data_IF_184605386435
#
_entry.id   IF_184605386435
#
_cell.length_a   1.000
_cell.length_b   1.000
_cell.length_c   1.000
_cell.angle_alpha   90.00
_cell.angle_beta   90.00
_cell.angle_gamma   90.00
#
_symmetry.space_group_name_H-M   'P 1'
#
loop_
_entity.id
_entity.type
_entity.pdbx_description
1 polymer ?
#
# COMPACT_ATOMS: atom_id res chain seq x y z
N UNK A 1 2.50 -33.59 13.48
CA UNK A 1 2.46 -33.33 11.79
C UNK A 1 3.77 -33.09 11.16
N UNK A 2 3.91 -33.64 10.06
CA UNK A 2 5.07 -33.25 9.06
C UNK A 2 4.96 -32.07 8.06
N UNK A 3 6.00 -31.11 8.18
CA UNK A 3 6.26 -30.09 7.49
C UNK A 3 7.43 -30.30 6.38
N UNK A 4 7.45 -29.39 5.27
CA UNK A 4 8.47 -29.17 4.89
C UNK A 4 9.37 -27.95 5.57
N UNK A 5 10.24 -27.83 5.66
CA UNK A 5 11.44 -26.68 5.90
C UNK A 5 11.49 -26.08 4.15
N UNK A 6 11.12 -24.19 3.92
CA UNK A 6 11.09 -23.86 2.84
C UNK A 6 12.77 -23.57 2.74
N UNK A 7 13.52 -23.43 3.46
CA UNK A 7 14.73 -23.42 2.83
C UNK A 7 15.48 -24.56 2.23
N UNK A 8 15.01 -25.76 3.34
CA UNK A 8 15.83 -26.96 2.88
C UNK A 8 15.31 -27.81 2.17
N UNK A 9 14.05 -27.81 1.91
CA UNK A 9 13.04 -28.91 1.51
C UNK A 9 13.35 -30.09 2.09
N UNK A 10 13.76 -30.31 3.25
CA UNK A 10 13.45 -31.52 3.89
C UNK A 10 11.89 -31.57 5.11
N UNK A 11 11.95 -32.59 5.40
CA UNK A 11 10.64 -32.86 6.31
C UNK A 11 11.33 -32.50 7.44
N UNK A 12 10.30 -31.78 8.73
CA UNK A 12 10.50 -31.92 9.99
C UNK A 12 9.47 -32.01 10.55
N UNK A 13 9.23 -32.86 11.61
CA UNK A 13 8.27 -33.33 12.24
C UNK A 13 8.12 -32.24 13.48
N UNK A 14 6.93 -31.69 13.13
CA UNK A 14 6.17 -30.82 14.44
C UNK A 14 5.47 -31.21 15.64
N UNK A 15 5.69 -31.57 17.29
CA UNK A 15 5.39 -31.92 18.44
C UNK A 15 4.30 -31.11 18.60
N UNK A 16 2.87 -31.23 19.56
CA UNK A 16 1.82 -30.33 19.86
C UNK A 16 2.25 -29.13 20.95
N UNK A 17 3.25 -29.15 21.00
CA UNK A 17 3.65 -27.87 22.19
C UNK A 17 3.94 -26.70 21.27
N UNK A 18 4.65 -26.67 19.95
CA UNK A 18 4.92 -25.98 19.15
C UNK A 18 3.71 -25.70 18.06
N UNK A 19 3.37 -24.22 18.07
CA UNK A 19 2.70 -23.90 16.71
C UNK A 19 3.81 -23.05 15.53
N UNK A 20 3.90 -24.18 14.63
CA UNK A 20 4.79 -23.46 13.89
C UNK A 20 3.84 -22.33 12.84
N UNK A 21 4.50 -21.38 12.15
CA UNK A 21 3.88 -20.53 11.48
C UNK A 21 4.17 -21.74 10.04
N UNK A 22 3.10 -21.99 8.94
CA UNK A 22 3.71 -22.81 7.97
C UNK A 22 2.10 -22.31 6.87
N UNK A 23 2.67 -22.16 5.52
CA UNK A 23 1.69 -22.53 4.20
C UNK A 23 1.19 -23.74 4.20
N UNK A 24 0.39 -23.63 3.35
CA UNK A 24 -0.44 -25.02 2.85
C UNK A 24 -0.96 -24.94 1.42
N UNK A 25 -1.01 -25.75 1.01
CA UNK A 25 -1.46 -26.41 -0.55
C UNK A 25 -2.25 -26.97 -0.54
N UNK A 26 -3.80 -26.35 -1.01
CA UNK A 26 -4.79 -26.50 -1.50
C UNK A 26 -4.59 -26.91 -3.14
N UNK A 27 -4.62 -28.18 -3.49
CA UNK A 27 -4.26 -28.59 -5.03
C UNK A 27 -5.31 -29.39 -5.64
N UNK A 28 -5.96 -29.79 -6.69
CA UNK A 28 -5.87 -31.02 -7.28
C UNK A 28 -5.17 -31.66 -8.07
N UNK A 29 -4.83 -33.56 -7.18
CA UNK A 29 -4.11 -34.37 -7.46
C UNK A 29 -4.21 -34.52 -9.19
N UNK A 30 -3.24 -34.36 -10.22
CA UNK A 30 -2.78 -35.15 -11.31
C UNK A 30 -1.99 -36.48 -11.50
N UNK A 31 -1.23 -36.54 -12.47
CA UNK A 31 -0.53 -37.72 -12.76
C UNK A 31 0.94 -37.33 -12.46
N UNK A 32 1.51 -37.66 -11.16
CA UNK A 32 2.87 -37.48 -11.10
C UNK A 32 3.06 -36.54 -10.13
N UNK A 33 2.44 -36.73 -9.29
CA UNK A 33 2.31 -36.46 -7.78
C UNK A 33 3.66 -36.74 -6.76
N UNK A 34 4.15 -36.15 -5.95
CA UNK A 34 5.16 -36.79 -4.96
C UNK A 34 4.51 -36.76 -3.58
N UNK A 35 5.02 -38.50 -3.51
CA UNK A 35 4.56 -39.01 -2.39
C UNK A 35 5.63 -38.61 -1.09
N UNK A 36 5.01 -39.52 -0.17
CA UNK A 36 5.96 -39.36 1.57
C UNK A 36 7.29 -39.93 1.22
N UNK A 37 7.06 -41.62 0.24
CA UNK A 37 8.61 -42.20 0.23
C UNK A 37 9.06 -41.65 -0.75
N UNK A 38 8.55 -40.53 -2.14
CA UNK A 38 9.57 -40.41 -3.03
C UNK A 38 10.28 -39.28 -3.00
N UNK A 39 9.64 -38.14 -1.23
CA UNK A 39 10.78 -37.01 -1.31
C UNK A 39 11.88 -37.95 -0.56
N UNK A 40 12.30 -38.98 -0.26
CA UNK A 40 13.16 -39.43 0.30
C UNK A 40 14.65 -39.96 -0.93
N UNK A 41 13.92 -39.60 -1.95
CA UNK A 41 14.33 -40.30 -3.60
C UNK A 41 15.17 -38.56 -4.28
N UNK A 42 16.17 -38.66 -4.81
CA UNK A 42 16.36 -37.52 -5.80
C UNK A 42 15.98 -37.79 -6.91
N UNK A 43 14.95 -38.75 -7.56
CA UNK A 43 14.21 -38.65 -8.66
C UNK A 43 13.16 -37.62 -8.33
N UNK A 44 12.47 -37.47 -7.13
CA UNK A 44 10.89 -36.44 -7.00
C UNK A 44 11.08 -35.56 -7.62
N UNK A 45 12.43 -34.56 -8.01
CA UNK A 45 12.60 -33.48 -8.37
C UNK A 45 12.07 -33.85 -9.73
N UNK A 46 12.24 -35.03 -10.42
CA UNK A 46 11.72 -35.37 -12.12
C UNK A 46 10.25 -35.23 -12.08
N UNK A 47 9.83 -35.58 -10.75
CA UNK A 47 7.84 -35.75 -10.74
C UNK A 47 7.83 -34.30 -11.30
N UNK A 48 6.38 -34.05 -12.12
CA UNK A 48 5.97 -33.06 -12.38
C UNK A 48 5.13 -32.28 -11.24
N UNK A 49 4.97 -33.01 -9.68
CA UNK A 49 4.05 -32.69 -8.99
C UNK A 49 5.28 -31.97 -8.00
N UNK A 50 6.54 -31.93 -7.96
CA UNK A 50 7.36 -31.38 -6.89
C UNK A 50 7.49 -29.83 -7.84
N UNK A 51 7.17 -29.24 -8.86
CA UNK A 51 7.07 -27.95 -9.37
C UNK A 51 5.86 -27.17 -8.12
N UNK A 52 4.94 -28.42 -7.80
CA UNK A 52 3.99 -27.43 -6.69
C UNK A 52 4.31 -27.47 -5.35
N UNK A 53 5.07 -28.35 -4.99
CA UNK A 53 6.24 -28.33 -3.93
C UNK A 53 6.97 -27.27 -3.57
N UNK A 54 7.81 -27.08 -4.69
CA UNK A 54 8.96 -25.63 -4.83
C UNK A 54 8.40 -24.39 -5.09
N UNK A 55 7.33 -24.26 -5.70
CA UNK A 55 6.10 -23.34 -5.81
C UNK A 55 5.56 -22.84 -4.51
N UNK A 56 4.93 -24.06 -3.30
CA UNK A 56 4.38 -23.62 -2.45
C UNK A 56 5.33 -22.96 -1.72
N UNK A 57 6.58 -23.54 -1.48
CA UNK A 57 7.89 -23.30 -0.60
C UNK A 57 8.28 -21.96 -1.05
N UNK A 58 8.41 -21.43 -2.07
CA UNK A 58 8.72 -20.47 -2.67
C UNK A 58 8.10 -19.21 -2.18
N UNK A 59 6.46 -19.49 -2.23
CA UNK A 59 5.49 -18.75 -1.51
C UNK A 59 5.29 -18.34 -0.30
N UNK A 60 5.78 -19.47 0.42
CA UNK A 60 5.88 -19.67 2.02
C UNK A 60 6.78 -18.45 2.45
N UNK A 61 8.28 -18.36 1.37
CA UNK A 61 9.54 -17.85 1.73
C UNK A 61 8.76 -16.34 1.66
N UNK A 62 8.29 -16.18 0.73
CA UNK A 62 8.38 -14.63 0.52
C UNK A 62 7.44 -14.02 1.45
N UNK A 63 6.42 -14.84 1.99
CA UNK A 63 5.76 -14.47 3.06
C UNK A 63 6.08 -14.83 4.43
N UNK A 64 7.48 -14.90 5.08
CA UNK A 64 8.13 -14.99 5.59
C UNK A 64 7.57 -15.82 6.30
N UNK A 65 7.02 -16.75 5.86
CA UNK A 65 6.70 -18.31 6.55
C UNK A 65 8.24 -19.08 6.46
N UNK A 66 8.45 -20.19 7.55
CA UNK A 66 9.62 -21.35 7.50
C UNK A 66 8.74 -22.69 6.95
N UNK A 67 7.97 -22.55 7.27
CA UNK A 67 7.37 -23.95 6.42
C UNK A 67 6.04 -24.23 5.52
N UNK A 68 6.16 -24.92 5.06
CA UNK A 68 5.37 -25.56 3.89
C UNK A 68 4.00 -26.94 4.20
N UNK A 69 3.50 -27.00 3.85
CA UNK A 69 2.23 -28.49 4.12
C UNK A 69 1.52 -28.57 2.65
N UNK A 70 1.63 -29.66 2.15
CA UNK A 70 1.22 -30.48 1.08
C UNK A 70 1.12 -31.99 1.60
N UNK A 71 -0.21 -31.85 1.31
CA UNK A 71 -0.86 -33.28 1.44
C UNK A 71 -0.53 -34.45 0.72
N UNK A 72 -0.28 -34.46 -0.30
CA UNK A 72 0.26 -35.34 -1.12
C UNK A 72 1.69 -36.09 -0.35
N UNK A 73 3.02 -35.29 -0.25
CA UNK A 73 4.00 -36.05 0.55
C UNK A 73 3.92 -35.83 2.10
N UNK A 74 3.51 -34.86 2.46
CA UNK A 74 3.26 -34.16 3.95
C UNK A 74 2.02 -35.76 4.79
N UNK A 75 1.76 -36.84 4.00
CA UNK A 75 0.82 -37.67 4.80
C UNK A 75 1.43 -38.93 4.43
N UNK A 76 2.05 -39.99 5.13
CA UNK A 76 2.61 -41.40 5.04
C UNK A 76 1.71 -42.15 4.68
N UNK A 77 0.27 -42.30 3.14
CA UNK A 77 -0.71 -43.53 2.96
C UNK A 77 -0.44 -44.23 2.87
N UNK A 78 0.90 -44.65 3.06
CA UNK A 78 1.42 -46.03 3.39
C UNK A 78 1.09 -46.67 4.81
N UNK A 79 0.77 -45.68 5.79
CA UNK A 79 -0.03 -45.71 7.41
C UNK A 79 -0.95 -45.99 7.26
N UNK A 80 -1.60 -46.59 7.66
CA UNK A 80 -3.50 -46.71 7.72
C UNK A 80 -3.65 -45.73 8.99
N UNK A 81 -2.92 -45.93 9.93
CA UNK A 81 -2.78 -44.78 11.33
C UNK A 81 -2.82 -43.37 11.05
N UNK A 82 -1.76 -42.95 10.18
CA UNK A 82 -1.06 -41.84 9.68
C UNK A 82 -3.02 -41.20 9.04
N UNK A 83 -2.65 -41.97 8.13
CA UNK A 83 -3.71 -41.51 7.26
C UNK A 83 -4.67 -41.33 7.84
N UNK A 84 -5.77 -42.57 8.69
CA UNK A 84 -6.43 -42.02 9.35
C UNK A 84 -6.77 -40.79 10.39
N UNK A 85 -5.56 -40.27 11.50
CA UNK A 85 -5.01 -39.14 12.04
C UNK A 85 -5.30 -37.90 11.23
N UNK A 86 -4.70 -38.13 10.17
CA UNK A 86 -4.68 -37.31 9.13
C UNK A 86 -5.60 -36.84 8.77
N UNK A 87 -6.99 -37.88 7.93
CA UNK A 87 -8.10 -37.15 7.82
C UNK A 87 -9.11 -36.84 8.78
N UNK A 88 -9.01 -37.29 10.19
CA UNK A 88 -9.77 -36.38 11.29
C UNK A 88 -8.95 -34.98 11.53
N UNK A 89 -7.94 -34.70 11.23
CA UNK A 89 -6.58 -33.88 11.79
C UNK A 89 -7.35 -32.54 10.29
N UNK A 90 -7.49 -32.95 8.83
CA UNK A 90 -7.27 -31.85 7.79
C UNK A 90 -7.77 -30.50 8.33
N UNK A 91 -9.07 -30.67 8.30
CA UNK A 91 -9.78 -29.67 9.11
C UNK A 91 -8.78 -28.30 9.95
N UNK A 92 -8.72 -28.99 10.79
CA UNK A 92 -7.57 -28.73 12.15
C UNK A 92 -6.25 -27.58 11.50
N UNK A 93 -5.61 -28.45 10.08
CA UNK A 93 -4.35 -28.16 9.77
C UNK A 93 -4.66 -27.18 8.52
N UNK A 94 -6.27 -27.17 7.89
CA UNK A 94 -6.45 -25.69 7.20
C UNK A 94 -6.51 -24.77 7.88
N UNK A 95 -7.31 -24.63 8.99
CA UNK A 95 -7.37 -23.50 9.78
C UNK A 95 -6.37 -22.96 10.98
N UNK A 96 -5.47 -23.83 10.92
CA UNK A 96 -3.63 -23.37 11.62
C UNK A 96 -3.03 -22.50 10.88
N UNK A 97 -3.33 -23.06 9.45
CA UNK A 97 -2.15 -22.26 8.42
C UNK A 97 -2.18 -21.14 8.34
N UNK A 98 -1.48 -20.15 8.31
CA UNK A 98 -1.44 -18.73 8.24
C UNK A 98 -1.70 -18.40 7.41
N UNK A 99 -1.34 -19.44 5.83
CA UNK A 99 -1.94 -19.10 4.26
C UNK A 99 -2.14 -20.09 3.31
N UNK A 100 -3.49 -20.37 3.28
CA UNK A 100 -3.36 -21.59 1.96
C UNK A 100 -3.54 -20.96 0.86
N UNK A 101 -2.78 -21.78 0.06
CA UNK A 101 -2.23 -21.41 -1.69
C UNK A 101 -2.89 -22.23 -2.41
N UNK A 102 -4.35 -22.01 -3.08
CA UNK A 102 -4.99 -22.81 -3.96
C UNK A 102 -4.24 -22.47 -5.38
N UNK A 103 -3.97 -24.05 -5.58
CA UNK A 103 -3.26 -23.93 -7.39
C UNK A 103 -4.37 -24.10 -7.75
N UNK A 104 -4.82 -23.42 -9.15
CA UNK A 104 -5.72 -23.91 -10.14
C UNK A 104 -5.39 -24.38 -11.04
N UNK A 105 -4.76 -25.83 -11.83
CA UNK A 105 -4.24 -26.61 -12.65
C UNK A 105 -4.71 -26.23 -14.01
N UNK A 106 -5.73 -26.15 -13.85
CA UNK A 106 -7.16 -26.29 -15.10
C UNK A 106 -7.66 -24.77 -15.29
N UNK A 107 -6.81 -23.75 -14.98
CA UNK A 107 -7.03 -22.43 -14.79
C UNK A 107 -5.82 -21.48 -15.68
N UNK A 108 -6.37 -21.41 -16.77
CA UNK A 108 -5.59 -20.56 -17.88
C UNK A 108 -5.79 -19.53 -17.36
N UNK A 109 -4.10 -18.66 -17.60
CA UNK A 109 -3.92 -17.18 -17.59
C UNK A 109 -4.97 -16.14 -17.55
N UNK A 110 -5.23 -16.17 -19.58
CA UNK A 110 -5.75 -15.72 -20.14
C UNK A 110 -7.68 -15.56 -19.82
N UNK A 111 -8.01 -16.26 -18.49
CA UNK A 111 -9.61 -16.89 -18.58
C UNK A 111 -10.01 -16.18 -17.76
N UNK A 112 -11.30 -15.51 -17.83
CA UNK A 112 -11.88 -14.27 -16.98
C UNK A 112 -12.12 -15.26 -15.64
N UNK A 113 -12.10 -14.47 -15.05
CA UNK A 113 -12.33 -15.48 -13.70
C UNK A 113 -13.85 -16.04 -13.35
N UNK A 114 -15.41 -15.35 -14.03
CA UNK A 114 -16.33 -15.66 -13.71
C UNK A 114 -16.55 -17.05 -14.67
N UNK A 115 -15.97 -16.86 -16.03
CA UNK A 115 -16.26 -18.45 -16.43
C UNK A 115 -15.03 -19.20 -16.77
N UNK A 116 -13.93 -19.09 -15.68
CA UNK A 116 -12.55 -19.68 -15.76
C UNK A 116 -12.78 -20.95 -14.41
N UNK A 117 -13.19 -20.32 -13.33
CA UNK A 117 -13.74 -20.57 -12.36
C UNK A 117 -14.68 -22.25 -12.12
N UNK A 118 -15.43 -22.16 -13.27
CA UNK A 118 -16.27 -22.84 -13.17
C UNK A 118 -16.23 -24.36 -13.75
N UNK A 119 -15.22 -24.11 -14.49
CA UNK A 119 -14.63 -25.10 -15.44
C UNK A 119 -13.77 -25.77 -14.45
N UNK A 120 -12.87 -25.24 -13.41
CA UNK A 120 -11.51 -25.54 -12.75
C UNK A 120 -12.09 -26.93 -11.61
N UNK A 121 -11.69 -28.05 -12.06
CA UNK A 121 -12.21 -29.29 -11.44
C UNK A 121 -11.83 -29.08 -9.46
N UNK A 122 -11.23 -28.26 -9.20
CA UNK A 122 -11.17 -27.88 -7.68
C UNK A 122 -12.56 -27.92 -6.90
N UNK A 123 -13.57 -26.62 -7.85
CA UNK A 123 -14.87 -26.40 -6.91
C UNK A 123 -15.65 -27.91 -7.25
N UNK A 124 -15.69 -28.75 -8.22
CA UNK A 124 -15.75 -30.18 -7.72
C UNK A 124 -15.90 -31.11 -7.16
N UNK A 125 -15.09 -30.73 -5.89
CA UNK A 125 -14.30 -31.86 -5.12
C UNK A 125 -15.29 -31.74 -3.61
N UNK A 126 -15.33 -32.57 -3.21
CA UNK A 126 -15.98 -32.53 -1.34
C UNK A 126 -14.63 -32.05 -0.95
N UNK A 127 -13.75 -32.30 -0.40
CA UNK A 127 -12.97 -32.27 0.00
C UNK A 127 -12.45 -30.38 0.08
N UNK A 128 -12.73 -29.87 -1.07
CA UNK A 128 -11.96 -28.37 -1.46
C UNK A 128 -13.00 -27.40 -0.39
N UNK A 129 -14.09 -27.82 -0.09
CA UNK A 129 -15.04 -27.18 0.82
C UNK A 129 -13.97 -26.56 1.92
N UNK A 130 -14.26 -27.46 2.74
CA UNK A 130 -12.73 -27.45 4.22
C UNK A 130 -11.60 -26.74 3.93
N UNK A 131 -11.07 -26.96 2.53
CA UNK A 131 -9.62 -26.67 2.50
C UNK A 131 -10.22 -24.53 2.36
N UNK A 132 -11.34 -24.41 1.73
CA UNK A 132 -12.03 -22.87 1.57
C UNK A 132 -12.45 -22.51 2.58
N UNK A 133 -12.92 -22.73 3.74
CA UNK A 133 -13.59 -22.32 4.73
C UNK A 133 -12.63 -22.18 6.23
N UNK A 134 -12.25 -23.11 6.11
CA UNK A 134 -11.10 -23.62 7.24
C UNK A 134 -9.99 -22.35 7.87
N UNK A 135 -9.41 -21.80 6.36
CA UNK A 135 -7.98 -21.29 7.24
C UNK A 135 -8.54 -19.62 6.62
N UNK A 136 -7.98 -18.97 7.27
CA UNK A 136 -8.23 -17.77 7.83
C UNK A 136 -7.69 -16.37 6.33
N UNK A 137 -6.44 -16.89 5.37
CA UNK A 137 -6.03 -16.27 4.32
C UNK A 137 -6.08 -17.17 3.21
N UNK A 138 -6.81 -16.95 1.99
CA UNK A 138 -6.37 -17.65 1.13
C UNK A 138 -6.45 -17.14 -0.01
N UNK A 139 -5.66 -17.48 -0.72
CA UNK A 139 -4.50 -17.15 -2.10
C UNK A 139 -5.25 -18.03 -3.53
N UNK A 140 -5.63 -17.89 -4.41
CA UNK A 140 -6.04 -18.71 -5.75
C UNK A 140 -4.71 -18.15 -6.72
N UNK A 141 -4.57 -19.22 -7.35
CA UNK A 141 -3.43 -18.95 -8.37
C UNK A 141 -3.70 -19.83 -9.49
N UNK A 142 -4.06 -19.60 -11.13
CA UNK A 142 -3.67 -19.95 -12.14
C UNK A 142 -2.36 -20.97 -12.27
N UNK A 143 -2.80 -21.48 -13.58
CA UNK A 143 -2.02 -22.72 -14.00
C UNK A 143 -0.18 -22.92 -14.13
N UNK A 144 -0.04 -21.51 -14.45
CA UNK A 144 1.22 -20.27 -14.34
C UNK A 144 1.86 -19.53 -13.24
N UNK A 145 1.21 -20.08 -12.36
CA UNK A 145 1.17 -19.69 -10.65
C UNK A 145 0.87 -18.27 -10.71
N UNK A 146 0.23 -17.24 -11.76
CA UNK A 146 -0.07 -15.78 -11.10
C UNK A 146 -1.13 -16.22 -10.29
N UNK A 147 -1.02 -14.99 -9.21
CA UNK A 147 -2.37 -14.81 -8.53
C UNK A 147 -3.75 -14.42 -8.95
N UNK A 148 -4.77 -15.17 -8.46
CA UNK A 148 -5.82 -15.07 -9.09
C UNK A 148 -7.12 -14.56 -7.68
N UNK A 149 -8.39 -13.94 -8.34
CA UNK A 149 -8.82 -13.61 -7.05
C UNK A 149 -8.36 -11.95 -7.06
N UNK A 150 -9.54 -11.55 -6.08
CA UNK A 150 -9.00 -9.79 -5.80
C UNK A 150 -8.03 -9.64 -4.60
N UNK A 151 -6.55 -9.98 -5.60
CA UNK A 151 -5.85 -9.37 -4.99
C UNK A 151 -5.41 -8.04 -5.63
N UNK A 152 -5.66 -8.14 -6.93
CA UNK A 152 -6.00 -6.47 -7.55
C UNK A 152 -6.93 -5.77 -6.42
N UNK A 153 -6.68 -4.53 -6.35
CA UNK A 153 -7.71 -3.55 -5.90
C UNK A 153 -8.79 -3.53 -6.05
N UNK A 154 -9.84 -3.79 -5.85
CA UNK A 154 -10.94 -4.00 -6.81
C UNK A 154 -11.34 -1.93 -6.27
N UNK A 155 -12.04 -1.41 -6.99
CA UNK A 155 -12.59 -0.15 -7.38
C UNK A 155 -14.02 0.34 -7.68
N UNK A 156 -14.50 0.53 -6.75
CA UNK A 156 -16.20 1.18 -7.24
C UNK A 156 -16.54 2.17 -7.23
N UNK A 157 -17.51 2.96 -7.28
CA UNK A 157 -18.29 4.47 -7.13
C UNK A 157 -18.61 4.27 -5.39
N UNK A 158 -18.85 4.96 -5.12
CA UNK A 158 -19.08 5.11 -3.73
C UNK A 158 -20.00 4.60 -3.21
N UNK A 159 -21.15 4.37 -4.44
CA UNK A 159 -22.57 3.55 -3.75
C UNK A 159 -22.74 2.51 -4.25
N UNK A 160 -23.21 1.48 -3.41
CA UNK A 160 -22.94 0.05 -3.87
C UNK A 160 -24.05 -0.02 -4.86
N UNK A 161 -23.70 -1.10 -5.95
CA UNK A 161 -24.79 -1.02 -6.73
C UNK A 161 -26.32 -1.90 -6.60
N UNK A 162 -26.14 -2.45 -5.46
CA UNK A 162 -27.48 -3.43 -5.11
C UNK A 162 -27.31 -3.74 -3.39
N UNK A 163 -28.29 -3.62 -3.41
CA UNK A 163 -28.52 -4.09 -1.95
C UNK A 163 -27.86 -5.25 -1.53
N UNK A 164 -27.77 -6.30 -2.16
CA UNK A 164 -27.01 -7.86 -2.35
C UNK A 164 -25.19 -7.53 -2.20
N UNK A 165 -24.96 -6.25 -2.29
CA UNK A 165 -23.61 -6.13 -1.38
C UNK A 165 -23.42 -5.65 0.21
N UNK A 166 -24.72 -6.11 0.51
CA UNK A 166 -24.67 -5.97 2.18
C UNK A 166 -25.57 -7.06 2.56
N UNK A 167 -26.02 -8.65 2.25
CA UNK A 167 -26.22 -9.85 2.42
C UNK A 167 -25.36 -10.12 3.28
N UNK A 168 -24.08 -10.22 3.43
CA UNK A 168 -23.13 -10.65 4.43
C UNK A 168 -23.12 -9.60 5.54
N UNK A 169 -23.77 -8.78 5.67
CA UNK A 169 -23.25 -7.55 6.55
C UNK A 169 -23.90 -8.03 7.98
N UNK A 170 -23.56 -7.71 9.15
CA UNK A 170 -24.51 -8.33 10.18
C UNK A 170 -25.09 -7.16 10.76
N UNK A 171 -25.95 -7.35 11.69
CA UNK A 171 -26.60 -5.93 12.18
C UNK A 171 -26.08 -5.21 13.04
N UNK A 172 -26.01 -3.42 12.05
CA UNK A 172 -25.30 -2.61 12.74
C UNK A 172 -26.84 -1.75 13.41
N UNK A 173 -26.05 -0.40 14.03
CA UNK A 173 -27.18 0.11 15.02
C UNK A 173 -26.20 1.23 14.41
N UNK A 174 -26.96 2.52 14.72
CA UNK A 174 -26.90 3.88 14.76
C UNK A 174 -25.57 4.21 15.58
N UNK A 175 -24.58 5.05 15.27
CA UNK A 175 -23.45 5.76 16.64
C UNK A 175 -24.77 6.74 17.13
N UNK A 176 -24.17 6.55 18.56
CA UNK A 176 -25.88 8.21 19.37
C UNK A 176 -25.07 9.28 19.10
N UNK A 177 -23.95 9.33 18.88
CA UNK A 177 -23.29 11.02 19.08
C UNK A 177 -22.80 11.29 17.27
N UNK A 178 -23.66 10.88 16.18
CA UNK A 178 -23.19 11.01 15.09
C UNK A 178 -24.37 12.73 14.80
N UNK A 179 -23.58 13.71 14.12
CA UNK A 179 -23.61 15.00 13.84
C UNK A 179 -24.14 14.58 12.19
N UNK A 180 -25.18 14.83 11.12
CA UNK A 180 -25.16 14.84 9.95
C UNK A 180 -24.44 16.12 9.62
N UNK A 181 -23.73 15.71 8.54
CA UNK A 181 -22.69 16.92 7.78
C UNK A 181 -24.00 17.28 6.34
N UNK A 182 -23.77 18.42 5.90
CA UNK A 182 -24.49 18.96 4.60
C UNK A 182 -23.15 18.30 3.79
N UNK A 183 -24.15 18.01 2.66
CA UNK A 183 -23.68 17.07 1.42
C UNK A 183 -24.44 17.66 0.17
N UNK A 184 -24.26 18.08 -1.14
CA UNK A 184 -25.01 18.26 -2.26
C UNK A 184 -24.09 17.16 -3.53
N UNK A 185 -24.41 17.08 -4.22
CA UNK A 185 -25.01 16.31 -5.46
C UNK A 185 -24.21 17.08 -6.67
N UNK A 186 -23.65 16.37 -7.18
CA UNK A 186 -22.84 17.08 -8.43
C UNK A 186 -22.42 15.93 -9.32
N UNK A 187 -22.72 16.57 -10.78
CA UNK A 187 -22.11 15.19 -12.26
C UNK A 187 -21.69 13.94 -12.13
N UNK A 188 -20.33 14.49 -11.19
CA UNK A 188 -19.32 13.31 -10.97
C UNK A 188 -19.68 12.67 -9.52
N UNK A 189 -20.60 13.16 -8.30
CA UNK A 189 -20.67 12.13 -7.58
C UNK A 189 -21.01 13.24 -6.26
N UNK A 190 -20.95 12.55 -5.06
CA UNK A 190 -21.30 13.64 -3.63
C UNK A 190 -20.28 14.56 -3.31
N UNK A 191 -20.33 15.58 -2.95
CA UNK A 191 -19.70 16.46 -2.74
C UNK A 191 -19.94 17.20 -1.09
N UNK A 192 -19.00 16.85 -0.34
CA UNK A 192 -19.14 16.70 1.29
C UNK A 192 -18.03 17.09 1.51
N UNK A 193 -17.95 17.56 3.09
CA UNK A 193 -17.41 17.66 3.77
C UNK A 193 -17.43 16.54 4.80
N UNK A 194 -17.42 15.70 5.10
CA UNK A 194 -17.35 14.05 6.01
C UNK A 194 -15.69 14.09 6.10
N UNK A 195 -15.59 13.79 7.43
CA UNK A 195 -14.17 13.40 8.03
C UNK A 195 -13.41 12.09 7.34
N UNK A 196 -12.74 12.40 6.58
CA UNK A 196 -11.86 10.80 6.29
C UNK A 196 -11.24 10.49 7.17
N UNK A 197 -10.86 9.33 8.04
CA UNK A 197 -9.77 8.93 8.91
C UNK A 197 -8.59 8.47 8.01
N UNK A 198 -7.47 8.55 8.73
CA UNK A 198 -6.29 7.63 8.06
C UNK A 198 -6.09 6.46 9.05
N UNK A 199 -4.92 5.66 8.46
CA UNK A 199 -4.90 4.39 8.79
C UNK A 199 -3.29 4.35 8.32
N UNK A 200 -2.55 3.98 9.11
CA UNK A 200 -1.04 3.65 8.81
C UNK A 200 -0.72 2.22 8.14
N UNK A 201 -0.47 2.17 6.89
CA UNK A 201 -0.17 0.96 6.17
C UNK A 201 0.88 0.08 6.98
N UNK A 202 0.60 -1.02 7.58
CA UNK A 202 1.60 -1.89 8.00
C UNK A 202 2.19 -2.17 7.37
N UNK A 203 3.81 -2.46 7.48
CA UNK A 203 4.69 -2.74 7.20
C UNK A 203 5.45 -1.63 5.71
N UNK A 204 4.32 -0.74 5.55
CA UNK A 204 4.80 0.18 4.49
C UNK A 204 5.37 1.07 5.66
N UNK A 205 6.80 1.91 5.89
CA UNK A 205 7.33 2.88 6.02
C UNK A 205 6.56 3.83 6.20
N UNK A 206 6.28 4.58 6.02
CA UNK A 206 5.44 5.62 5.33
C UNK A 206 4.12 5.58 4.43
N UNK A 207 2.98 6.35 4.86
CA UNK A 207 1.71 6.22 4.30
C UNK A 207 1.08 5.62 4.77
N UNK A 208 -0.74 6.49 4.72
CA UNK A 208 -1.91 5.32 5.06
C UNK A 208 -3.19 5.47 4.52
N UNK A 209 -3.90 4.39 4.49
CA UNK A 209 -4.95 4.38 3.75
C UNK A 209 -6.48 5.49 4.30
N UNK A 210 -6.93 5.69 3.15
CA UNK A 210 -8.39 6.67 3.49
C UNK A 210 -9.42 5.76 3.83
N UNK A 211 -10.04 6.37 4.85
CA UNK A 211 -11.82 5.45 5.80
C UNK A 211 -12.64 6.27 5.63
N UNK A 212 -13.84 6.21 5.12
CA UNK A 212 -14.97 6.58 5.31
C UNK A 212 -15.72 5.95 6.26
N UNK A 213 -15.70 7.07 7.94
CA UNK A 213 -16.47 6.59 8.48
C UNK A 213 -18.06 6.59 8.30
N UNK A 214 -19.28 5.04 8.33
CA UNK A 214 -20.29 5.17 8.18
C UNK A 214 -21.14 5.29 9.26
N UNK A 215 -20.56 6.16 10.92
CA UNK A 215 -21.47 6.36 12.03
C UNK A 215 -22.21 5.21 11.86
N UNK A 216 -22.35 4.07 11.68
CA UNK A 216 -22.60 3.03 12.85
C UNK A 216 -21.59 2.20 12.87
N UNK A 217 -21.99 1.10 13.87
CA UNK A 217 -21.33 0.18 14.85
C UNK A 217 -22.04 -1.27 14.79
N UNK A 218 -20.92 -2.42 15.06
CA UNK A 218 -21.33 -3.92 14.91
C UNK A 218 -21.73 -4.24 16.57
N UNK A 219 -23.01 -4.34 16.59
CA UNK A 219 -22.97 -5.41 18.61
C UNK A 219 -22.23 -7.04 18.11
N UNK A 220 -21.74 -7.64 19.21
CA UNK A 220 -21.42 -6.94 20.61
C UNK A 220 -20.64 -5.37 21.04
N UNK A 221 -19.48 -5.12 20.59
CA UNK A 221 -18.45 -4.98 20.32
C UNK A 221 -18.26 -3.24 20.13
N UNK A 222 -19.20 -2.51 20.05
CA UNK A 222 -19.38 -1.17 18.93
C UNK A 222 -18.35 -0.79 18.53
N UNK A 223 -17.55 -1.71 17.91
CA UNK A 223 -16.62 -1.12 17.07
C UNK A 223 -17.20 -0.61 15.57
N UNK A 224 -16.42 1.14 15.41
CA UNK A 224 -17.14 1.70 14.23
C UNK A 224 -16.62 1.11 12.80
N UNK A 225 -17.78 1.34 12.12
CA UNK A 225 -17.63 1.13 10.70
C UNK A 225 -16.95 2.04 9.78
N UNK A 226 -16.26 1.54 8.77
CA UNK A 226 -16.16 2.41 7.71
C UNK A 226 -15.47 1.93 6.44
N UNK A 227 -15.47 2.27 5.47
CA UNK A 227 -15.41 1.99 4.21
C UNK A 227 -14.00 2.76 3.72
N UNK A 228 -13.32 1.47 2.83
CA UNK A 228 -12.15 1.84 2.06
C UNK A 228 -11.91 2.88 1.31
N UNK A 229 -11.41 3.51 0.87
CA UNK A 229 -11.99 5.02 -0.08
C UNK A 229 -9.83 4.74 -0.70
N UNK A 230 -9.96 5.04 -1.85
CA UNK A 230 -9.09 5.42 -2.76
C UNK A 230 -8.86 6.32 -3.45
N UNK A 231 -8.01 7.58 -3.22
CA UNK A 231 -7.87 8.70 -3.79
C UNK A 231 -7.69 8.53 -5.05
N UNK A 232 -8.58 9.02 -6.28
CA UNK A 232 -8.38 9.07 -7.79
C UNK A 232 -7.92 10.48 -8.41
N UNK A 233 -8.03 11.31 -7.94
CA UNK A 233 -8.45 12.91 -8.45
C UNK A 233 -7.48 13.85 -6.79
N UNK A 234 -7.86 15.10 -7.60
CA UNK A 234 -7.82 16.34 -6.46
C UNK A 234 -9.62 16.30 -5.64
N UNK A 235 -9.03 15.69 -4.18
CA UNK A 235 -9.79 15.32 -3.88
C UNK A 235 -11.13 14.81 -3.74
N UNK A 236 -10.54 13.69 -5.17
CA UNK A 236 -11.63 12.98 -5.51
C UNK A 236 -11.43 11.55 -4.80
N UNK A 237 -12.30 10.48 -4.06
CA UNK A 237 -12.25 9.23 -3.85
C UNK A 237 -13.32 8.30 -4.59
N UNK A 238 -12.87 7.04 -5.03
CA UNK A 238 -13.58 6.01 -5.02
C UNK A 238 -13.75 4.98 -3.50
N UNK A 239 -14.35 4.11 -3.87
CA UNK A 239 -14.65 3.26 -3.07
C UNK A 239 -13.42 1.65 -3.26
N UNK A 240 -12.48 1.10 -2.52
CA UNK A 240 -11.40 0.78 -2.79
C UNK A 240 -12.47 -0.51 -1.69
N UNK A 241 -12.70 -1.72 -2.10
CA UNK A 241 -13.22 -3.17 -1.97
C UNK A 241 -14.10 -2.93 -1.48
N UNK A 242 -15.37 -3.07 -2.83
CA UNK A 242 -16.84 -3.20 -2.63
C UNK A 242 -17.39 -4.01 -1.65
N UNK A 243 -16.82 -4.83 -0.82
CA UNK A 243 -17.26 -6.10 0.11
C UNK A 243 -17.13 -6.26 1.35
N UNK A 244 -16.13 -5.64 1.41
CA UNK A 244 -15.33 -5.30 3.17
C UNK A 244 -16.00 -3.93 3.63
N UNK A 245 -16.20 -3.98 5.07
CA UNK A 245 -16.26 -2.70 5.94
C UNK A 245 -15.01 -3.09 6.61
N UNK A 246 -14.91 -2.12 7.20
CA UNK A 246 -13.87 -1.88 8.30
C UNK A 246 -13.95 -2.03 9.52
N UNK A 247 -14.05 -3.09 10.34
CA UNK A 247 -14.15 -2.45 11.98
C UNK A 247 -12.71 -2.34 12.67
N UNK A 248 -13.02 -1.05 12.74
CA UNK A 248 -12.54 -0.34 13.76
C UNK A 248 -12.14 -0.96 15.31
N UNK A 249 -10.63 -0.58 15.64
CA UNK A 249 -10.81 -0.80 16.77
C UNK A 249 -9.34 -0.12 17.14
N UNK A 250 -8.56 -0.03 16.64
CA UNK A 250 -7.44 1.19 16.89
C UNK A 250 -6.47 2.17 16.22
N UNK A 251 -5.84 3.32 16.58
CA UNK A 251 -4.82 3.88 15.91
C UNK A 251 -5.86 4.76 14.32
N UNK A 252 -6.73 5.33 14.49
CA UNK A 252 -7.37 6.10 13.62
C UNK A 252 -6.71 7.58 13.27
N UNK A 253 -6.18 8.26 12.46
CA UNK A 253 -5.75 9.55 13.00
C UNK A 253 -7.07 10.53 11.81
N UNK A 254 -7.91 11.57 12.54
CA UNK A 254 -9.07 12.61 11.83
C UNK A 254 -7.82 13.08 11.03
N UNK A 255 -8.26 13.37 9.04
CA UNK A 255 -7.95 14.10 8.20
C UNK A 255 -8.61 15.27 9.02
N UNK A 256 -8.04 16.98 8.12
CA UNK A 256 -8.71 18.05 8.34
C UNK A 256 -10.04 18.25 7.60
N UNK A 257 -11.39 18.86 8.27
CA UNK A 257 -12.40 18.27 7.47
C UNK A 257 -12.51 19.65 6.69
N UNK A 258 -12.59 19.26 4.98
CA UNK A 258 -12.44 19.56 4.11
C UNK A 258 -13.44 19.47 3.24
N UNK A 259 -13.58 20.29 1.89
CA UNK A 259 -14.68 19.72 0.66
C UNK A 259 -13.79 18.25 0.19
N UNK A 260 -14.25 17.41 0.28
CA UNK A 260 -14.57 16.11 -1.02
C UNK A 260 -15.51 15.73 -1.75
N UNK A 261 -14.86 14.90 -2.66
CA UNK A 261 -15.81 14.33 -4.02
C UNK A 261 -15.72 12.76 -4.05
N UNK A 262 -16.98 12.20 -3.23
CA UNK A 262 -16.67 10.95 -3.27
C UNK A 262 -17.76 10.36 -4.72
N UNK A 263 -16.99 9.89 -5.47
CA UNK A 263 -17.48 9.56 -7.13
C UNK A 263 -18.57 8.49 -6.94
N UNK A 264 -19.59 8.72 -7.64
CA UNK A 264 -20.93 8.03 -7.63
C UNK A 264 -20.39 6.69 -9.33
N UNK A 265 -19.67 6.99 -9.90
CA UNK A 265 -18.57 5.83 -10.59
C UNK A 265 -17.21 6.01 -10.39
N UNK A 266 -16.21 4.67 -11.29
CA UNK A 266 -14.93 4.77 -11.66
C UNK A 266 -14.93 6.75 -12.48
N UNK A 267 -13.58 6.99 -12.28
CA UNK A 267 -13.11 8.20 -13.14
C UNK A 267 -12.89 7.39 -14.72
N UNK A 268 -13.35 8.56 -15.02
CA UNK A 268 -13.15 8.56 -17.01
C UNK A 268 -11.66 7.91 -17.08
N UNK A 269 -11.52 7.27 -18.10
CA UNK A 269 -10.12 6.92 -18.75
C UNK A 269 -9.65 6.81 -19.95
N UNK A 270 -9.10 7.56 -20.57
CA UNK A 270 -8.69 7.41 -22.00
C UNK A 270 -7.80 6.26 -22.40
N UNK A 271 -8.51 4.93 -22.55
CA UNK A 271 -7.66 3.86 -22.93
C UNK A 271 -7.54 3.94 -24.55
N UNK A 272 -6.23 3.48 -24.38
CA UNK A 272 -5.64 3.47 -26.35
C UNK A 272 -7.10 2.40 -26.78
N UNK A 273 -7.28 2.81 -28.32
CA UNK A 273 -8.10 2.10 -29.02
C UNK A 273 -7.47 0.30 -28.78
N UNK A 274 -6.59 0.21 -29.16
CA UNK A 274 -5.93 -1.14 -28.79
C UNK A 274 -6.34 -2.51 -27.81
N UNK A 275 -6.59 -1.50 -26.51
CA UNK A 275 -6.42 -2.07 -25.17
C UNK A 275 -7.93 -2.41 -24.64
N UNK A 276 -8.47 -4.19 -25.09
CA UNK A 276 -9.50 -4.33 -25.11
C UNK A 276 -10.35 -4.73 -23.27
N UNK A 277 -9.19 -4.61 -22.64
CA UNK A 277 -9.57 -4.52 -21.09
C UNK A 277 -8.66 -4.34 -20.33
N UNK A 278 -9.08 -3.20 -19.56
CA UNK A 278 -8.36 -2.45 -18.64
C UNK A 278 -7.90 -2.98 -17.37
N UNK A 279 -7.10 -3.29 -16.89
CA UNK A 279 -6.38 -4.27 -16.01
C UNK A 279 -7.34 -3.71 -14.57
N UNK A 280 -7.56 -3.23 -13.63
CA UNK A 280 -8.20 -2.63 -12.54
C UNK A 280 -7.00 -2.38 -11.93
N UNK A 281 -6.00 -3.44 -11.37
CA UNK A 281 -5.21 -2.73 -10.59
C UNK A 281 -4.23 -1.27 -10.92
N UNK A 282 -4.48 -1.20 -12.32
CA UNK A 282 -3.27 -0.27 -13.06
C UNK A 282 -4.60 1.42 -13.29
N UNK A 283 -5.35 1.37 -12.31
CA UNK A 283 -6.60 2.14 -12.83
C UNK A 283 -6.33 3.65 -12.27
N UNK A 284 -5.95 3.35 -11.00
CA UNK A 284 -4.87 4.83 -10.28
C UNK A 284 -3.81 4.99 -10.70
N UNK A 285 -3.34 4.61 -11.40
CA UNK A 285 -2.20 5.01 -12.34
C UNK A 285 -2.44 5.65 -13.29
N UNK A 286 -3.83 5.68 -14.20
CA UNK A 286 -3.51 6.07 -15.24
C UNK A 286 -4.42 7.12 -14.98
N UNK A 287 -5.17 7.38 -13.88
CA UNK A 287 -5.90 8.84 -13.49
C UNK A 287 -4.76 10.05 -13.30
N UNK A 288 -3.67 9.37 -12.96
CA UNK A 288 -2.50 10.41 -12.62
C UNK A 288 -1.39 10.77 -13.99
N UNK A 289 -1.42 11.97 -14.70
CA UNK A 289 -0.79 12.00 -15.92
C UNK A 289 0.53 12.74 -15.39
N UNK A 290 1.25 13.41 -14.50
CA UNK A 290 2.03 13.76 -14.23
C UNK A 290 2.85 13.44 -12.78
N UNK A 291 3.39 12.61 -12.09
CA UNK A 291 3.64 12.26 -10.79
C UNK A 291 4.93 12.81 -9.97
N UNK A 292 5.10 13.48 -8.88
CA UNK A 292 6.29 13.36 -7.82
C UNK A 292 6.32 12.72 -6.74
N UNK A 293 7.40 12.02 -6.90
CA UNK A 293 7.15 10.70 -5.75
C UNK A 293 7.93 11.24 -4.69
N UNK A 294 7.83 10.73 -3.27
CA UNK A 294 8.65 11.34 -2.12
C UNK A 294 9.15 10.07 -1.45
N UNK A 295 10.44 9.66 -1.16
CA UNK A 295 11.20 8.78 -0.79
C UNK A 295 11.76 9.50 0.84
N UNK A 296 10.92 9.07 1.86
CA UNK A 296 11.80 9.64 3.00
C UNK A 296 11.97 8.59 3.45
N UNK A 297 13.26 8.61 4.41
CA UNK A 297 14.20 7.76 5.73
C UNK A 297 13.21 7.40 7.00
N UNK A 298 13.11 6.62 7.78
CA UNK A 298 12.38 6.30 8.86
C UNK A 298 12.63 7.27 10.01
N UNK A 299 13.51 8.68 9.64
CA UNK A 299 13.18 9.13 10.72
C UNK A 299 13.39 10.55 10.52
N UNK A 300 12.48 10.87 9.17
CA UNK A 300 11.59 11.76 8.65
C UNK A 300 10.21 11.92 8.16
N UNK A 301 9.53 12.39 9.12
CA UNK A 301 7.74 12.40 8.52
C UNK A 301 7.34 13.54 7.99
N UNK A 302 6.07 13.68 7.16
CA UNK A 302 5.90 14.61 6.74
C UNK A 302 4.71 15.26 7.31
N UNK A 303 5.05 16.32 8.03
CA UNK A 303 4.67 17.04 9.07
C UNK A 303 3.07 17.76 8.19
N UNK A 304 3.01 18.11 6.92
CA UNK A 304 2.30 18.92 5.75
C UNK A 304 2.43 18.86 4.52
N UNK A 305 1.84 18.96 3.54
CA UNK A 305 1.66 18.82 1.85
C UNK A 305 0.69 19.34 1.80
N UNK A 306 1.47 20.25 0.83
CA UNK A 306 0.33 21.29 -0.22
C UNK A 306 0.68 21.62 -1.57
N UNK A 307 0.03 21.55 -2.60
CA UNK A 307 -1.31 21.32 -2.44
C UNK A 307 -2.21 20.30 -1.98
N UNK A 308 -2.95 20.46 -0.74
CA UNK A 308 -3.64 18.98 -0.18
C UNK A 308 -4.28 18.19 -1.06
N UNK A 309 -4.99 18.73 -1.87
CA UNK A 309 -5.55 18.39 -3.09
C UNK A 309 -5.25 16.99 -3.68
N UNK A 310 -4.37 17.56 -4.20
CA UNK A 310 -2.84 17.17 -5.25
C UNK A 310 -2.12 15.74 -4.52
N UNK A 311 -2.06 15.78 -2.91
CA UNK A 311 -0.60 14.71 -2.36
C UNK A 311 -2.06 13.50 -2.19
N UNK A 312 -1.18 12.49 -2.84
CA UNK A 312 -2.07 10.94 -2.23
C UNK A 312 -0.93 10.25 -1.11
N UNK A 313 -1.67 10.29 0.34
CA UNK A 313 -0.48 9.74 0.71
C UNK A 313 -0.54 8.20 1.38
N UNK A 314 -1.39 7.98 0.68
CA UNK A 314 -1.14 6.02 0.41
C UNK A 314 0.37 5.78 -0.30
N UNK A 315 0.22 6.66 -1.55
CA UNK A 315 1.60 6.64 -2.37
C UNK A 315 2.39 7.56 -2.33
N UNK A 316 2.35 8.30 -1.09
CA UNK A 316 3.47 9.52 -1.20
C UNK A 316 3.82 10.09 -2.06
N UNK A 317 3.01 10.83 -2.48
CA UNK A 317 3.16 11.15 -4.16
C UNK A 317 2.58 12.53 -4.42
N UNK A 318 3.09 13.83 -4.69
CA UNK A 318 1.91 14.57 -5.89
C UNK A 318 1.86 14.03 -7.05
N UNK A 319 0.35 14.38 -7.21
CA UNK A 319 -0.25 14.40 -8.92
C UNK A 319 -0.45 15.51 -9.47
N UNK A 320 -0.69 15.69 -10.55
CA UNK A 320 -1.43 16.33 -11.47
C UNK A 320 -1.99 15.72 -12.88
N UNK A 321 -3.84 15.75 -12.91
CA UNK A 321 -4.52 15.55 -14.22
C UNK A 321 -4.61 16.25 -14.81
N UNK A 322 -4.11 16.45 -15.87
CA UNK A 322 -4.32 17.24 -17.49
C UNK A 322 -3.93 18.40 -17.58
N UNK A 323 -3.45 19.38 -16.25
CA UNK A 323 -2.99 20.56 -15.89
C UNK A 323 -1.31 21.09 -15.66
N UNK A 324 -0.44 20.42 -16.86
CA UNK A 324 0.62 21.03 -16.34
C UNK A 324 1.57 22.03 -15.61
N UNK A 325 0.66 23.15 -15.78
CA UNK A 325 1.04 24.32 -15.40
C UNK A 325 0.65 24.69 -13.20
N UNK A 326 -0.05 23.38 -12.98
CA UNK A 326 0.02 23.03 -11.85
C UNK A 326 1.19 22.00 -10.77
N UNK A 327 1.86 22.02 -11.39
CA UNK A 327 3.02 21.07 -10.68
C UNK A 327 3.94 21.93 -10.00
N UNK A 328 3.50 22.55 -8.93
CA UNK A 328 4.28 22.94 -7.83
C UNK A 328 3.42 22.91 -7.00
N UNK A 329 4.80 22.52 -5.26
CA UNK A 329 4.14 21.48 -4.12
C UNK A 329 4.82 22.07 -3.26
N UNK A 330 4.91 22.24 -1.93
CA UNK A 330 5.26 22.73 -0.98
C UNK A 330 5.39 21.38 0.06
N UNK A 331 6.12 20.63 0.90
CA UNK A 331 6.22 20.04 2.15
C UNK A 331 7.08 20.25 3.26
N UNK A 332 6.21 20.43 4.62
CA UNK A 332 7.14 20.49 5.69
C UNK A 332 7.29 19.26 6.33
N UNK A 333 8.48 19.05 6.33
CA UNK A 333 9.03 17.69 6.98
C UNK A 333 9.78 18.24 8.54
N UNK A 334 9.30 17.09 9.50
CA UNK A 334 9.49 17.24 10.93
C UNK A 334 10.63 15.74 10.94
N UNK A 335 11.55 16.17 11.51
CA UNK A 335 13.54 15.56 10.92
C UNK A 335 13.57 15.21 12.90
N UNK A 336 13.46 13.44 13.21
CA UNK A 336 13.77 13.34 14.81
C UNK A 336 14.97 12.55 14.58
N UNK A 337 15.63 13.06 15.62
CA UNK A 337 16.99 12.23 15.67
C UNK A 337 17.02 11.82 17.50
N UNK A 338 17.49 10.70 17.48
CA UNK A 338 17.45 10.32 18.91
C UNK A 338 18.90 11.07 19.11
N UNK A 339 18.99 11.54 20.35
CA UNK A 339 20.28 12.06 21.19
C UNK A 339 20.39 11.52 22.35
N UNK A 340 21.96 11.82 23.24
CA UNK A 340 21.87 11.58 24.53
C UNK A 340 22.66 12.92 25.34
N UNK A 341 21.64 13.58 25.92
CA UNK A 341 22.26 14.65 27.17
C UNK A 341 22.20 13.88 28.51
N UNK A 342 23.62 13.88 28.97
CA UNK A 342 23.77 13.59 30.04
C UNK A 342 23.01 12.12 30.60
N UNK A 343 23.15 11.32 29.98
CA UNK A 343 22.88 10.12 30.43
C UNK A 343 20.84 10.14 30.23
N UNK A 344 20.43 10.73 28.82
CA UNK A 344 18.56 10.60 29.37
C UNK A 344 19.04 10.71 28.17
N UNK A 345 17.98 9.75 27.41
CA UNK A 345 17.81 9.38 26.12
C UNK A 345 16.64 10.72 25.26
N UNK A 346 16.56 11.60 24.74
CA UNK A 346 16.14 12.69 24.28
C UNK A 346 16.11 12.22 22.40
N UNK A 347 14.79 13.54 22.09
CA UNK A 347 14.87 13.48 20.73
C UNK A 347 15.24 14.87 20.12
N UNK A 348 15.93 14.85 19.58
CA UNK A 348 15.67 16.31 19.30
C UNK A 348 15.18 17.13 17.62
N UNK A 349 14.05 17.31 17.64
CA UNK A 349 12.89 17.55 16.35
C UNK A 349 13.48 18.58 15.77
N UNK A 350 13.35 18.98 14.25
CA UNK A 350 13.58 19.62 13.26
C UNK A 350 12.64 20.19 12.42
N UNK A 351 12.63 21.06 12.06
CA UNK A 351 11.47 20.80 10.53
C UNK A 351 11.92 21.80 9.50
N UNK A 352 11.84 21.04 8.57
CA UNK A 352 12.46 21.96 7.29
C UNK A 352 11.10 22.05 6.23
N UNK A 353 11.23 22.76 5.25
CA UNK A 353 10.69 23.06 4.37
C UNK A 353 11.05 22.50 2.54
N UNK A 354 10.31 21.68 2.12
CA UNK A 354 10.44 21.46 0.98
C UNK A 354 9.85 22.34 0.25
N UNK A 355 10.64 22.66 -1.03
CA UNK A 355 9.44 22.77 -2.41
C UNK A 355 10.16 21.92 -3.73
N UNK A 356 9.35 21.51 -4.65
CA UNK A 356 9.48 21.07 -5.81
C UNK A 356 8.30 21.60 -6.79
N UNK A 357 9.31 22.21 -8.35
CA UNK A 357 8.11 22.93 -9.31
C UNK A 357 9.04 22.77 -10.49
N UNK A 358 7.50 22.21 -11.24
CA UNK A 358 7.68 21.87 -13.11
C UNK A 358 8.43 20.63 -13.12
N UNK A 359 7.77 19.58 -12.01
CA UNK A 359 8.27 17.78 -12.69
C UNK A 359 7.02 17.29 -13.54
N UNK A 360 5.81 18.17 -14.01
CA UNK A 360 5.83 17.58 -15.36
C UNK A 360 6.47 17.56 -16.36
N UNK A 361 7.57 17.97 -16.23
CA UNK A 361 8.99 18.07 -17.72
C UNK A 361 9.61 16.91 -17.25
N UNK A 362 10.43 16.44 -17.99
CA UNK A 362 10.97 15.35 -17.70
C UNK A 362 12.37 15.84 -17.63
N UNK A 363 12.92 16.65 -18.52
CA UNK A 363 14.45 17.64 -18.27
C UNK A 363 14.69 17.72 -17.13
N UNK A 364 16.09 17.83 -16.99
CA UNK A 364 16.53 17.65 -15.71
C UNK A 364 16.48 19.54 -15.09
N UNK A 365 16.65 20.40 -16.19
CA UNK A 365 16.49 21.72 -16.07
C UNK A 365 15.16 22.51 -15.50
N UNK A 366 14.33 21.39 -16.19
CA UNK A 366 12.91 21.87 -15.76
C UNK A 366 12.38 21.65 -14.24
N UNK A 367 12.98 20.80 -13.45
CA UNK A 367 12.99 20.65 -11.93
C UNK A 367 13.56 21.42 -11.10
N UNK A 368 13.11 22.33 -10.56
CA UNK A 368 13.52 23.13 -9.24
C UNK A 368 13.19 22.44 -8.49
N UNK A 369 14.15 22.48 -7.33
CA UNK A 369 13.56 22.31 -6.02
C UNK A 369 14.34 23.17 -5.02
N UNK A 370 14.21 23.07 -3.37
CA UNK A 370 14.66 23.95 -2.89
C UNK A 370 14.28 23.01 -1.14
N UNK A 371 15.02 22.75 -0.64
CA UNK A 371 14.99 22.38 1.14
C UNK A 371 16.22 23.38 1.93
N UNK A 372 14.80 23.86 2.87
CA UNK A 372 15.59 25.22 3.86
C UNK A 372 15.35 24.49 5.31
N UNK A 373 15.69 25.00 5.96
CA UNK A 373 15.21 25.33 7.75
C UNK A 373 14.14 25.48 7.28
N UNK A 374 13.06 25.73 8.17
CA UNK A 374 11.70 26.57 8.24
C UNK A 374 12.20 27.70 9.53
N UNK A 375 12.90 27.50 10.44
CA UNK A 375 13.36 27.96 11.43
C UNK A 375 13.86 29.39 10.85
N UNK A 376 14.64 28.97 9.90
CA UNK A 376 15.30 30.54 9.22
C UNK A 376 14.44 31.28 8.48
N UNK A 377 13.33 30.72 7.73
CA UNK A 377 12.48 31.17 6.81
C UNK A 377 11.33 31.81 6.94
N UNK A 378 11.04 31.45 8.50
CA UNK A 378 9.70 31.22 8.92
C UNK A 378 8.56 32.31 8.66
N UNK A 379 9.07 33.54 9.00
CA UNK A 379 8.45 34.58 8.30
C UNK A 379 7.56 35.03 6.53
N UNK A 380 9.17 34.79 6.20
CA UNK A 380 9.12 34.57 4.44
C UNK A 380 8.20 33.62 4.01
N UNK A 381 8.29 32.04 4.21
CA UNK A 381 7.70 31.04 4.25
C UNK A 381 6.02 30.90 4.67
N UNK A 382 5.64 31.52 5.34
CA UNK A 382 4.48 32.05 6.10
C UNK A 382 3.67 33.07 5.19
N UNK A 383 4.31 34.01 4.95
CA UNK A 383 4.24 34.77 3.71
C UNK A 383 3.57 34.33 2.09
N UNK A 384 4.95 33.39 1.84
CA UNK A 384 4.52 32.95 0.40
C UNK A 384 3.28 32.09 0.31
N UNK A 385 3.63 30.64 1.53
CA UNK A 385 2.49 30.12 1.64
C UNK A 385 1.28 30.59 1.70
N UNK A 386 0.77 31.71 2.18
CA UNK A 386 -0.57 32.74 2.06
C UNK A 386 -0.71 32.92 1.03
N UNK A 387 0.19 33.50 -0.52
CA UNK A 387 -0.24 34.02 -1.28
C UNK A 387 -0.55 32.96 -2.45
N UNK A 388 0.23 31.24 -2.81
CA UNK A 388 0.11 30.80 -2.86
C UNK A 388 -1.50 29.82 -2.77
N UNK A 389 -1.98 29.54 -1.91
CA UNK A 389 -2.63 29.05 -1.36
C UNK A 389 -3.51 29.95 -1.86
N UNK A 390 -4.05 31.01 -2.44
CA UNK A 390 -4.80 32.02 -2.98
C UNK A 390 -5.00 31.61 -4.47
N UNK A 391 -3.45 31.52 -5.21
CA UNK A 391 -3.61 31.00 -6.76
C UNK A 391 -3.33 29.84 -7.25
N UNK A 392 -3.65 28.77 -6.06
CA UNK A 392 -3.91 27.05 -6.49
C UNK A 392 -2.53 26.52 -6.80
N UNK A 393 -1.86 27.05 -6.39
CA UNK A 393 -0.14 26.35 -6.59
C UNK A 393 0.13 26.30 -7.83
N UNK A 394 -0.65 27.74 -9.10
CA UNK A 394 0.55 27.48 -10.26
C UNK A 394 1.66 27.91 -10.20
N UNK A 395 2.16 26.96 -11.12
CA UNK A 395 3.83 27.19 -11.21
C UNK A 395 4.54 28.02 -11.02
N UNK A 396 4.59 29.36 -12.11
CA UNK A 396 4.53 30.72 -12.14
C UNK A 396 4.98 31.30 -11.24
N UNK A 397 3.42 31.65 -10.81
CA UNK A 397 3.27 32.09 -9.63
C UNK A 397 4.28 31.71 -8.83
N UNK A 398 4.11 30.64 -7.95
CA UNK A 398 4.99 29.83 -6.79
C UNK A 398 6.34 30.40 -7.15
N UNK A 399 7.08 30.35 -8.48
CA UNK A 399 8.25 30.15 -8.68
C UNK A 399 9.19 31.71 -8.77
N UNK A 400 7.90 32.87 -8.97
CA UNK A 400 7.96 34.53 -9.34
C UNK A 400 8.31 35.12 -7.41
N UNK A 401 7.26 34.32 -6.86
CA UNK A 401 7.20 34.31 -5.03
C UNK A 401 8.23 33.70 -4.36
N UNK A 402 8.58 32.48 -4.59
CA UNK A 402 10.23 32.00 -4.01
C UNK A 402 10.93 33.46 -4.38
N UNK A 403 10.98 33.72 -5.33
CA UNK A 403 12.16 34.38 -5.73
C UNK A 403 12.32 35.74 -5.22
N UNK A 404 10.76 36.27 -5.15
CA UNK A 404 10.74 37.69 -4.67
C UNK A 404 11.37 37.67 -3.09
N UNK A 405 10.48 36.88 -2.36
CA UNK A 405 11.04 36.08 -0.96
C UNK A 405 12.27 35.68 -0.54
N UNK A 406 13.53 35.44 -1.74
CA UNK A 406 14.72 35.67 -1.72
C UNK A 406 14.73 34.18 -0.91
N UNK A 407 13.89 33.13 -1.19
CA UNK A 407 14.35 31.51 -0.62
C UNK A 407 15.42 31.11 -1.95
N UNK A 408 16.20 30.79 -1.48
CA UNK A 408 17.59 30.31 -1.83
C UNK A 408 17.15 28.89 -2.43
N UNK A 409 17.61 28.05 -3.59
CA UNK A 409 17.58 26.47 -4.30
C UNK A 409 18.50 25.88 -3.87
N UNK A 410 18.24 25.31 -2.20
CA UNK A 410 19.42 24.63 -1.60
C UNK A 410 19.01 23.11 -2.24
N UNK A 411 19.76 22.36 -2.02
CA UNK A 411 20.06 20.62 -2.11
C UNK A 411 19.68 20.13 -1.07
N UNK A 412 20.20 20.55 0.06
CA UNK A 412 20.12 20.27 1.13
C UNK A 412 20.24 21.53 2.52
N UNK A 413 20.10 21.11 3.94
CA UNK A 413 19.38 21.62 5.12
C UNK A 413 20.31 21.24 6.34
N UNK A 414 20.91 22.17 6.59
CA UNK A 414 21.73 21.80 7.77
C UNK A 414 21.06 22.03 9.38
N UNK A 415 20.75 21.40 10.02
CA UNK A 415 20.11 22.06 11.75
C UNK A 415 21.38 21.34 13.02
N UNK A 416 22.09 22.38 13.52
CA UNK A 416 22.54 22.26 14.63
C UNK A 416 21.71 21.85 15.47
N UNK A 417 22.57 20.85 16.75
CA UNK A 417 22.09 20.01 17.29
C UNK A 417 21.79 20.78 18.34
N UNK A 418 21.37 21.31 19.56
CA UNK A 418 21.70 22.02 20.28
C UNK A 418 22.22 21.88 21.75
N UNK A 419 23.70 21.53 22.43
CA UNK A 419 24.48 21.16 23.22
C UNK A 419 25.16 20.31 22.54
N UNK A 420 25.13 20.26 21.28
CA UNK A 420 26.33 19.44 21.00
C UNK A 420 27.29 19.65 19.73
N UNK A 421 28.19 18.86 19.51
CA UNK A 421 29.01 19.51 18.49
C UNK A 421 28.96 19.05 17.03
N UNK A 422 27.13 18.73 16.92
CA UNK A 422 26.87 17.55 15.55
C UNK A 422 25.50 18.29 14.88
N UNK A 423 25.28 18.07 13.50
CA UNK A 423 24.27 18.76 13.23
C UNK A 423 24.11 17.47 12.25
N UNK A 424 22.49 17.87 12.16
CA UNK A 424 21.64 16.75 11.57
C UNK A 424 21.71 17.46 9.73
N UNK A 425 22.34 16.64 8.71
CA UNK A 425 22.31 17.13 7.23
C UNK A 425 20.93 16.68 6.54
N UNK A 426 19.68 17.09 6.47
CA UNK A 426 18.97 16.57 5.69
C UNK A 426 19.34 16.82 4.36
N UNK A 427 19.47 16.11 3.07
CA UNK A 427 19.57 16.47 1.69
C UNK A 427 18.28 15.51 1.07
N UNK A 428 18.02 15.58 -0.56
CA UNK A 428 17.52 14.73 -1.66
C UNK A 428 18.26 14.87 -2.77
N UNK A 429 17.83 13.82 -3.61
CA UNK A 429 18.08 13.33 -4.71
C UNK A 429 17.12 13.50 -5.59
N UNK A 430 16.45 13.71 -6.70
CA UNK A 430 15.96 13.68 -7.80
C UNK A 430 16.06 12.34 -8.85
N UNK A 431 15.55 11.56 -8.87
CA UNK A 431 15.74 10.59 -9.72
C UNK A 431 14.79 9.88 -10.62
N UNK A 432 15.07 10.28 -12.14
CA UNK A 432 13.74 9.51 -12.80
C UNK A 432 13.46 8.13 -12.88
N UNK A 433 12.07 7.66 -12.65
CA UNK A 433 11.75 6.47 -12.57
C UNK A 433 10.93 6.29 -13.65
N UNK A 434 9.96 4.93 -13.95
CA UNK A 434 9.08 4.44 -15.17
C UNK A 434 8.58 3.40 -14.01
N UNK A 435 7.62 3.18 -13.67
CA UNK A 435 6.80 2.30 -12.98
C UNK A 435 5.36 2.32 -12.99
N UNK A 436 4.93 1.71 -14.30
CA UNK A 436 3.31 2.07 -15.04
C UNK A 436 2.51 1.58 -13.78
N UNK A 437 2.63 1.12 -12.58
CA UNK A 437 1.95 1.15 -11.28
C UNK A 437 1.22 1.99 -10.26
N UNK A 438 2.08 3.26 -10.93
CA UNK A 438 2.30 4.14 -9.86
C UNK A 438 1.37 5.49 -10.83
N UNK A 439 2.17 5.91 -12.23
CA UNK A 439 1.62 6.67 -13.03
C UNK A 439 1.89 5.97 -14.48
N UNK A 440 1.58 6.01 -15.67
CA UNK A 440 1.42 5.81 -17.00
C UNK A 440 3.08 6.23 -17.47
N UNK A 441 3.20 7.58 -17.47
CA UNK A 441 4.57 7.71 -17.91
C UNK A 441 5.98 7.72 -16.89
N UNK A 442 7.09 8.08 -17.29
CA UNK A 442 8.12 8.11 -16.56
C UNK A 442 7.77 9.25 -15.68
N UNK A 443 8.23 9.56 -14.59
CA UNK A 443 7.90 10.48 -13.07
C UNK A 443 9.34 10.82 -12.48
N UNK A 444 8.99 12.16 -11.74
CA UNK A 444 10.54 12.20 -10.62
C UNK A 444 9.82 11.84 -9.39
N UNK A 445 11.34 11.12 -9.24
CA UNK A 445 11.39 10.49 -7.50
C UNK A 445 12.30 10.87 -6.73
N UNK A 446 11.93 12.23 -5.53
CA UNK A 446 12.52 12.49 -4.97
C UNK A 446 13.20 11.71 -3.20
N UNK A 447 14.13 11.36 -3.57
CA UNK A 447 15.24 10.37 -2.47
C UNK A 447 15.81 11.47 -1.24
N UNK A 448 14.83 11.24 -0.37
CA UNK A 448 15.59 12.00 1.00
C UNK A 448 16.51 11.10 1.72
N UNK A 449 17.64 11.94 2.25
CA UNK A 449 18.89 11.21 2.93
C UNK A 449 18.60 12.30 4.53
N UNK A 450 19.10 11.77 5.31
CA UNK A 450 19.28 12.69 6.68
C UNK A 450 20.67 11.63 7.26
N UNK A 451 21.67 12.68 7.32
CA UNK A 451 23.11 12.04 8.16
C UNK A 451 22.91 13.43 9.11
N UNK A 452 24.15 12.22 10.05
CA UNK A 452 24.48 12.91 11.57
C UNK A 452 26.23 13.26 10.94
N UNK A 453 26.40 14.95 10.93
CA UNK A 453 27.82 15.37 11.14
C UNK A 453 28.15 16.01 11.49
N UNK A 454 29.64 16.01 12.00
CA UNK A 454 30.10 16.62 13.03
C UNK A 454 30.02 18.26 12.23
N UNK A 455 29.65 19.29 13.02
CA UNK A 455 29.16 20.60 12.49
C UNK A 455 30.50 21.30 12.10
N UNK A 456 31.75 20.73 12.57
CA UNK A 456 33.09 21.67 11.68
C UNK A 456 33.36 21.11 10.88
N UNK A 457 32.50 20.02 9.81
CA UNK A 457 32.83 19.10 9.21
C UNK A 457 31.17 18.75 7.78
N UNK A 458 30.25 20.06 7.91
CA UNK A 458 29.38 20.11 7.70
C UNK A 458 29.92 20.50 5.75
N UNK A 459 29.64 19.97 4.97
CA UNK A 459 29.18 20.41 3.49
C UNK A 459 29.30 22.10 3.63
N UNK A 460 29.33 23.01 2.46
CA UNK A 460 29.30 23.90 2.17
C UNK A 460 27.95 24.17 1.46
N UNK A 461 26.51 24.04 1.85
CA UNK A 461 25.40 24.07 1.10
C UNK A 461 25.46 25.42 0.15
N UNK A 462 25.38 25.14 -0.84
CA UNK A 462 25.27 25.66 -2.25
C UNK A 462 23.79 26.21 -1.99
N UNK A 463 23.77 27.53 -2.34
CA UNK A 463 22.42 28.58 -2.60
C UNK A 463 22.41 28.91 -3.77
N UNK A 464 21.49 29.15 -4.71
CA UNK A 464 21.45 29.21 -6.29
C UNK A 464 19.79 29.92 -6.48
N UNK A 465 19.96 30.72 -7.49
CA UNK A 465 18.78 31.72 -7.76
C UNK A 465 17.72 30.49 -8.75
N UNK A 466 16.49 31.29 -8.38
CA UNK A 466 15.36 30.71 -9.39
C UNK A 466 15.59 30.86 -10.77
N UNK A 467 15.42 29.98 -11.75
CA UNK A 467 15.47 29.94 -13.18
C UNK A 467 13.83 30.32 -13.49
N UNK A 468 13.47 31.83 -13.90
CA UNK A 468 12.18 32.35 -14.22
C UNK A 468 11.55 32.14 -15.33
#
# INVERSE_FOLDING_TARGET
MRLINVRTRLFEEVLGEIKPKYAILSHTWEKGEVSFTDMNDLSCKDKKGYGKIEMTCQMALKAALNYAWVDTCCIDKSSSAELTEAINSMYRWYQRSDICFVFLSDLKASSSLDRGLEGCRWFKRGWTLQELIAPKNIYFFDQDWNKRGPNDRVFCGILAKSPIAFASCGSFEKTVDYRPQEFSVSNIGVKTQAKILSKPIMGKGHGTCYILPLACSCAPQQSSLGVRLRKCGSDQFIREDPWTLIEDTENLLPNCTRQRYLLTGLPEINLYPDSQTLDMSLLIAQTRSNVLQIRLPANIDIHDAWPWDRFDDEDQLFFVSGEPRKDSASMRLRVDFPTQVRRRKTTAEFECVFYAIGWSELETSSLQCTLVDYRSFTTKLNEVQSEITGWGHDRRLVLEDLAFHEIPKCSSAALKIQGTEKSALVSFTPVLVSDPRICRNSFWRIEFSCDLCETNKLPQIQEEGWDL
#
